data_IF_755796748567
#
_entry.id   IF_755796748567
#
_cell.length_a   1.000
_cell.length_b   1.000
_cell.length_c   1.000
_cell.angle_alpha   90.00
_cell.angle_beta   90.00
_cell.angle_gamma   90.00
#
_symmetry.space_group_name_H-M   'P 1'
#
loop_
_entity.id
_entity.type
_entity.pdbx_description
1 polymer ?
#
# COMPACT_ATOMS: atom_id res chain seq x y z
N UNK A 1 -20.90 5.54 -0.64
CA UNK A 1 -20.17 5.43 -1.55
C UNK A 1 -19.62 4.15 -1.56
N UNK A 2 -19.17 3.44 -2.56
CA UNK A 2 -18.57 2.15 -2.68
C UNK A 2 -17.10 2.24 -1.98
N UNK A 3 -16.28 1.77 -1.60
CA UNK A 3 -14.95 2.10 -1.07
C UNK A 3 -15.07 0.25 -1.77
N UNK A 4 -13.85 0.40 -2.89
CA UNK A 4 -13.15 -0.58 -3.35
C UNK A 4 -11.92 -0.73 -3.29
N UNK A 5 -11.01 -2.09 -2.92
CA UNK A 5 -9.50 -1.76 -2.95
C UNK A 5 -8.91 -1.51 -4.77
N UNK A 6 -8.15 -0.43 -4.92
CA UNK A 6 -7.88 -0.05 -6.17
C UNK A 6 -6.50 -0.17 -6.30
N UNK A 7 -6.04 -0.07 -7.60
CA UNK A 7 -4.73 -0.02 -7.94
C UNK A 7 -3.76 1.26 -8.06
N UNK A 8 -3.18 2.02 -7.68
CA UNK A 8 -2.47 2.76 -7.35
C UNK A 8 -1.23 2.94 -8.35
N UNK A 9 -0.43 2.13 -8.18
CA UNK A 9 1.09 1.79 -8.74
C UNK A 9 1.33 0.61 -9.51
N UNK A 10 1.82 0.56 -10.96
CA UNK A 10 2.41 -0.42 -11.46
C UNK A 10 3.78 0.18 -11.80
N UNK A 11 4.92 -1.57 -11.61
CA UNK A 11 6.12 -1.42 -11.88
C UNK A 11 6.51 -2.72 -12.50
N UNK A 12 6.54 -2.40 -13.93
CA UNK A 12 6.77 -3.65 -14.88
C UNK A 12 8.04 -3.53 -15.06
N UNK A 13 8.58 -4.69 -15.39
CA UNK A 13 10.12 -4.94 -16.28
C UNK A 13 10.21 -6.12 -17.23
N UNK A 14 11.07 -5.98 -18.27
CA UNK A 14 11.08 -6.69 -19.15
C UNK A 14 12.91 -7.14 -19.58
N UNK A 15 12.84 -8.13 -19.76
CA UNK A 15 13.87 -8.63 -19.97
C UNK A 15 14.81 -8.88 -21.44
N UNK A 16 15.68 -8.32 -21.96
CA UNK A 16 16.22 -8.23 -23.33
C UNK A 16 17.14 -8.71 -23.86
N UNK A 17 17.96 -9.11 -24.70
CA UNK A 17 19.58 -9.46 -25.08
C UNK A 17 20.33 -8.12 -25.14
N UNK A 18 21.01 -8.17 -24.83
CA UNK A 18 22.06 -6.56 -24.47
C UNK A 18 22.21 -5.91 -25.56
N UNK A 19 22.56 -6.58 -26.85
CA UNK A 19 22.83 -6.30 -28.27
C UNK A 19 22.26 -5.15 -28.30
N UNK A 20 20.68 -5.00 -28.01
CA UNK A 20 19.76 -3.85 -28.04
C UNK A 20 19.67 -2.80 -27.04
N UNK A 21 20.52 -3.21 -26.70
CA UNK A 21 20.69 -1.83 -25.52
C UNK A 21 20.64 -0.32 -25.59
N UNK A 22 21.74 -0.02 -26.48
CA UNK A 22 21.76 0.69 -27.10
C UNK A 22 20.80 1.86 -28.08
N UNK A 23 19.91 0.70 -28.55
CA UNK A 23 19.15 1.01 -29.30
C UNK A 23 17.78 1.60 -28.65
N UNK A 24 17.48 0.65 -27.44
CA UNK A 24 16.20 1.00 -27.05
C UNK A 24 17.19 2.30 -25.90
N UNK A 25 17.55 2.52 -25.43
CA UNK A 25 18.30 3.56 -24.86
C UNK A 25 18.26 5.10 -25.87
N UNK A 26 18.38 4.58 -26.94
CA UNK A 26 18.20 5.74 -27.80
C UNK A 26 16.77 6.12 -28.30
N UNK A 27 15.88 5.06 -28.37
CA UNK A 27 14.34 4.73 -28.40
C UNK A 27 13.62 6.01 -27.56
N UNK A 28 14.54 5.46 -26.09
CA UNK A 28 13.67 6.03 -25.50
C UNK A 28 14.04 7.72 -24.94
N UNK A 29 15.23 8.19 -25.26
CA UNK A 29 15.99 9.37 -25.20
C UNK A 29 15.05 10.12 -26.44
N UNK A 30 14.95 9.64 -27.69
CA UNK A 30 14.34 10.14 -28.49
C UNK A 30 12.67 10.53 -28.08
N UNK A 31 12.27 9.67 -27.65
CA UNK A 31 11.04 9.74 -27.05
C UNK A 31 10.69 10.80 -25.93
N UNK A 32 11.71 10.88 -25.11
CA UNK A 32 11.36 11.95 -23.87
C UNK A 32 11.93 13.31 -24.71
N UNK A 33 12.37 13.24 -25.79
CA UNK A 33 12.64 14.52 -26.40
C UNK A 33 11.87 15.18 -27.17
N UNK A 34 10.91 14.43 -28.00
CA UNK A 34 9.63 14.82 -28.82
C UNK A 34 8.81 14.95 -27.69
N UNK A 35 8.42 14.79 -26.80
CA UNK A 35 7.46 14.62 -25.75
C UNK A 35 7.78 16.20 -24.99
N UNK A 36 9.07 16.86 -24.90
CA UNK A 36 9.62 17.55 -23.78
C UNK A 36 9.19 19.08 -24.43
N UNK A 37 7.96 19.52 -24.59
CA UNK A 37 7.46 20.84 -24.97
C UNK A 37 6.00 20.62 -23.68
N UNK A 38 7.12 21.11 -23.03
CA UNK A 38 6.98 22.09 -21.57
C UNK A 38 6.90 21.36 -19.98
N UNK A 39 7.21 19.91 -19.87
CA UNK A 39 6.67 19.53 -18.52
C UNK A 39 7.35 18.86 -18.33
N UNK A 40 8.24 18.37 -19.03
CA UNK A 40 8.82 16.92 -18.60
C UNK A 40 10.93 17.28 -17.51
N UNK A 41 10.60 16.93 -16.92
CA UNK A 41 11.92 16.91 -16.49
C UNK A 41 12.98 15.95 -16.17
N UNK A 42 14.13 16.23 -17.10
CA UNK A 42 14.72 15.21 -17.28
C UNK A 42 15.93 15.45 -16.30
N UNK A 43 15.77 14.09 -14.70
CA UNK A 43 17.02 13.75 -14.43
C UNK A 43 17.53 12.34 -14.93
N UNK A 44 18.94 12.47 -15.61
CA UNK A 44 19.33 11.31 -16.11
C UNK A 44 20.61 11.50 -14.82
N UNK A 45 20.50 10.30 -13.74
CA UNK A 45 21.20 10.08 -12.49
C UNK A 45 21.82 8.80 -12.94
N UNK A 46 22.94 8.92 -13.40
CA UNK A 46 24.35 8.01 -14.19
C UNK A 46 24.21 7.14 -12.51
N UNK A 47 24.28 5.89 -12.70
CA UNK A 47 25.08 4.16 -11.64
C UNK A 47 24.50 4.84 -10.53
N UNK A 48 23.85 3.46 -9.99
CA UNK A 48 23.73 2.82 -8.87
C UNK A 48 23.77 1.10 -9.70
N UNK A 49 24.90 0.35 -8.79
CA UNK A 49 24.91 -1.27 -8.80
C UNK A 49 23.82 -1.47 -8.22
N UNK A 50 23.12 -2.57 -8.61
CA UNK A 50 22.50 -3.02 -7.95
C UNK A 50 22.24 -3.75 -6.98
N UNK A 51 21.98 -5.06 -6.09
CA UNK A 51 23.00 -5.96 -5.42
C UNK A 51 22.54 -7.51 -6.24
N UNK A 52 22.05 -7.43 -7.54
CA UNK A 52 21.82 -9.05 -8.17
C UNK A 52 22.70 -8.91 -9.44
N UNK A 53 23.38 -7.99 -9.59
CA UNK A 53 24.95 -7.69 -10.90
C UNK A 53 24.42 -6.99 -11.79
N UNK A 54 23.24 -6.25 -11.51
CA UNK A 54 22.42 -5.43 -12.83
C UNK A 54 23.02 -3.80 -12.07
N UNK A 55 23.51 -3.15 -13.07
CA UNK A 55 24.02 -1.88 -13.11
C UNK A 55 23.33 -1.03 -13.86
N UNK A 56 22.41 0.29 -13.24
CA UNK A 56 21.27 1.04 -13.70
C UNK A 56 22.52 1.96 -14.49
N UNK A 57 22.08 2.01 -15.85
CA UNK A 57 22.37 2.97 -16.60
C UNK A 57 21.47 4.57 -16.73
N UNK A 58 20.54 4.65 -16.65
CA UNK A 58 20.09 5.79 -16.65
C UNK A 58 18.04 5.54 -16.09
N UNK A 59 17.86 7.01 -15.94
CA UNK A 59 16.53 7.31 -15.40
C UNK A 59 15.98 8.56 -16.48
N UNK A 60 14.21 7.78 -16.77
CA UNK A 60 13.82 9.04 -17.03
C UNK A 60 12.52 9.45 -16.75
N UNK A 61 12.15 10.54 -16.95
CA UNK A 61 10.35 10.91 -15.88
C UNK A 61 9.93 11.24 -17.21
N UNK A 62 8.31 11.07 -17.71
CA UNK A 62 7.84 11.48 -18.19
C UNK A 62 6.43 12.16 -17.39
N UNK A 63 6.11 12.81 -17.45
CA UNK A 63 4.96 12.92 -16.45
C UNK A 63 5.50 12.43 -14.88
N UNK A 64 4.33 11.33 -15.42
CA UNK A 64 4.01 10.07 -14.53
C UNK A 64 4.72 9.04 -14.29
N UNK A 65 4.89 8.89 -15.58
CA UNK A 65 6.10 7.41 -15.85
C UNK A 65 7.65 7.28 -15.69
N UNK A 66 7.53 6.63 -14.76
CA UNK A 66 9.15 6.57 -14.51
C UNK A 66 10.08 5.28 -15.46
N UNK A 67 11.03 5.72 -16.48
CA UNK A 67 11.80 4.69 -16.92
C UNK A 67 12.82 4.45 -16.59
N UNK A 68 13.19 2.90 -16.28
CA UNK A 68 14.47 2.37 -16.05
C UNK A 68 15.50 1.68 -17.28
N UNK A 69 16.48 1.86 -16.70
CA UNK A 69 17.18 0.93 -17.57
C UNK A 69 18.79 -0.01 -17.35
N UNK A 70 18.72 -0.90 -17.23
CA UNK A 70 19.74 -1.78 -16.36
C UNK A 70 20.97 -2.61 -17.44
N UNK A 71 21.81 -3.04 -17.30
CA UNK A 71 22.54 -3.98 -18.13
C UNK A 71 23.43 -4.83 -16.94
N UNK A 72 23.53 -6.22 -17.23
CA UNK A 72 24.49 -6.70 -16.36
C UNK A 72 25.26 -6.81 -16.85
N UNK A 73 26.88 -6.65 -15.72
CA UNK A 73 28.18 -6.37 -15.84
C UNK A 73 28.72 -7.94 -15.74
N UNK A 74 27.97 -8.96 -16.65
CA UNK A 74 29.00 -10.53 -15.97
C UNK A 74 29.27 -10.93 -17.48
N UNK A 75 30.35 -11.51 -18.03
CA UNK A 75 31.05 -11.45 -19.13
C UNK A 75 30.52 -13.10 -19.81
N UNK A 76 29.23 -13.53 -19.02
CA UNK A 76 29.16 -14.41 -20.40
C UNK A 76 27.11 -14.66 -20.18
N UNK A 77 26.33 -13.74 -19.66
CA UNK A 77 24.62 -13.59 -20.13
C UNK A 77 24.46 -11.96 -19.97
N UNK A 78 24.46 -11.71 -21.29
CA UNK A 78 24.57 -10.47 -21.98
C UNK A 78 22.65 -10.48 -22.07
N UNK A 79 22.15 -9.87 -20.70
CA UNK A 79 20.81 -9.30 -20.32
C UNK A 79 21.01 -8.20 -20.13
N UNK A 80 19.85 -7.80 -20.48
CA UNK A 80 19.57 -6.12 -19.90
C UNK A 80 18.34 -5.97 -19.84
N UNK A 81 18.26 -5.05 -19.03
CA UNK A 81 16.39 -4.99 -18.24
C UNK A 81 15.84 -3.28 -18.71
N UNK A 82 14.45 -3.54 -18.81
CA UNK A 82 13.59 -2.35 -18.93
C UNK A 82 13.18 -2.35 -17.92
N UNK A 83 12.63 -1.65 -16.78
CA UNK A 83 11.46 -1.21 -15.94
C UNK A 83 10.96 0.12 -16.25
N UNK A 84 9.18 0.12 -15.99
CA UNK A 84 8.55 1.01 -16.43
C UNK A 84 7.46 1.03 -15.07
N UNK A 85 7.64 2.38 -13.94
CA UNK A 85 6.75 2.67 -13.27
C UNK A 85 5.60 3.63 -13.56
N UNK A 86 4.41 3.25 -13.31
CA UNK A 86 3.50 4.13 -13.60
C UNK A 86 2.16 4.41 -13.06
N UNK A 87 1.42 5.52 -13.34
CA UNK A 87 0.11 5.31 -12.36
C UNK A 87 -0.99 5.40 -13.49
N UNK A 88 -1.66 4.05 -13.34
CA UNK A 88 -2.64 3.85 -14.43
C UNK A 88 -3.93 5.11 -14.26
N UNK A 89 -4.05 5.55 -13.51
CA UNK A 89 -5.35 6.26 -13.04
C UNK A 89 -5.01 7.86 -13.35
N UNK A 90 -3.73 8.40 -13.59
CA UNK A 90 -3.87 9.71 -13.79
C UNK A 90 -3.52 9.69 -15.40
N UNK A 91 -3.99 8.70 -15.94
CA UNK A 91 -4.03 8.48 -17.60
C UNK A 91 -5.39 8.12 -18.02
N UNK A 92 -6.14 7.00 -17.15
CA UNK A 92 -7.42 6.74 -17.36
C UNK A 92 -7.98 7.85 -16.65
N UNK A 93 -8.73 8.66 -15.63
CA UNK A 93 -9.01 9.54 -15.00
C UNK A 93 -8.47 10.75 -14.62
N UNK A 94 -7.56 11.68 -15.98
CA UNK A 94 -6.87 12.68 -15.55
C UNK A 94 -7.56 13.90 -14.85
N UNK A 95 -8.70 13.89 -14.43
CA UNK A 95 -9.28 15.53 -14.30
C UNK A 95 -9.11 14.83 -12.19
N UNK A 96 -9.27 13.76 -11.99
CA UNK A 96 -9.46 13.59 -10.51
C UNK A 96 -7.99 13.25 -9.89
N UNK A 97 -7.70 14.27 -9.34
CA UNK A 97 -6.49 13.93 -8.25
C UNK A 97 -6.17 13.23 -7.31
N UNK A 98 -7.75 12.39 -6.41
CA UNK A 98 -7.65 11.23 -6.04
C UNK A 98 -7.92 9.61 -6.54
N UNK A 99 -7.87 9.93 -8.03
CA UNK A 99 -8.30 8.55 -8.77
C UNK A 99 -7.18 7.30 -8.48
N UNK A 100 -7.65 6.39 -8.59
CA UNK A 100 -7.14 5.19 -8.53
C UNK A 100 -8.05 4.12 -9.38
N UNK A 101 -7.08 3.12 -9.90
CA UNK A 101 -7.85 2.25 -11.15
C UNK A 101 -9.01 1.06 -10.26
N UNK A 102 -9.65 0.76 -10.93
CA UNK A 102 -10.56 -0.32 -10.31
C UNK A 102 -10.04 -1.80 -11.30
N UNK A 103 -11.06 -2.86 -10.83
CA UNK A 103 -10.71 -3.77 -11.61
C UNK A 103 -11.60 -3.77 -13.21
N UNK A 104 -12.29 -2.80 -13.46
CA UNK A 104 -13.19 -2.44 -15.06
C UNK A 104 -12.02 -1.33 -16.01
N UNK A 105 -10.79 -0.89 -14.95
CA UNK A 105 -10.40 0.18 -15.98
C UNK A 105 -8.78 -1.14 -16.24
N UNK A 106 -9.33 -2.13 -16.23
CA UNK A 106 -7.81 -3.17 -17.12
C UNK A 106 -7.50 -3.02 -18.30
N UNK A 107 -9.02 -2.80 -18.96
CA UNK A 107 -8.59 -2.66 -20.32
C UNK A 107 -7.78 -1.44 -21.04
N UNK A 108 -8.35 -0.44 -20.68
CA UNK A 108 -7.82 0.96 -20.72
C UNK A 108 -5.85 0.97 -20.08
N UNK A 109 -5.99 0.35 -18.51
CA UNK A 109 -4.56 0.22 -18.38
C UNK A 109 -3.61 -0.40 -19.46
N UNK A 110 -3.98 -1.39 -20.52
CA UNK A 110 -3.44 -2.05 -21.08
C UNK A 110 -2.95 -1.36 -22.10
N UNK A 111 -4.05 -0.60 -22.72
CA UNK A 111 -4.15 0.06 -24.13
C UNK A 111 -3.48 1.62 -23.93
N UNK A 112 -3.03 2.34 -22.55
CA UNK A 112 -2.45 3.17 -21.95
C UNK A 112 -0.67 2.42 -21.80
N UNK A 113 -0.79 1.75 -21.49
CA UNK A 113 0.95 1.07 -21.40
C UNK A 113 0.90 0.40 -22.74
N UNK A 114 0.31 -0.27 -23.66
CA UNK A 114 0.72 -0.40 -24.93
C UNK A 114 0.83 0.42 -25.88
N UNK A 115 0.43 1.39 -26.00
CA UNK A 115 0.26 2.89 -26.61
C UNK A 115 1.85 4.04 -26.12
N UNK A 116 2.27 3.76 -24.86
CA UNK A 116 3.08 3.81 -24.39
C UNK A 116 4.66 3.42 -24.99
N UNK A 117 3.98 2.04 -25.04
CA UNK A 117 5.44 0.91 -25.80
C UNK A 117 5.30 1.37 -27.22
N UNK A 118 4.05 1.31 -28.17
CA UNK A 118 4.37 1.87 -29.41
C UNK A 118 5.01 2.93 -29.57
N UNK A 119 4.96 3.94 -29.20
CA UNK A 119 5.91 5.05 -28.93
C UNK A 119 6.87 4.97 -28.66
N UNK A 120 7.52 3.92 -28.10
CA UNK A 120 8.95 3.98 -27.94
C UNK A 120 9.51 3.24 -29.17
N UNK A 121 8.23 1.93 -29.50
CA UNK A 121 8.93 1.10 -30.45
C UNK A 121 9.04 1.83 -32.09
N UNK A 122 8.59 2.95 -32.28
CA UNK A 122 8.40 3.76 -33.36
C UNK A 122 9.99 4.25 -33.78
N UNK A 123 10.66 4.46 -32.43
CA UNK A 123 12.08 4.78 -32.99
C UNK A 123 13.20 3.77 -32.68
N UNK A 124 12.58 2.56 -32.79
CA UNK A 124 13.40 1.35 -32.79
C UNK A 124 13.06 0.95 -34.62
N UNK A 125 14.78 0.40 -34.41
CA UNK A 125 15.05 -0.25 -36.38
C UNK A 125 14.86 -1.82 -36.31
N UNK A 126 15.76 -2.37 -35.27
CA UNK A 126 15.87 -3.69 -35.33
C UNK A 126 15.05 -4.33 -34.45
N UNK A 127 14.38 -3.75 -32.91
CA UNK A 127 13.71 -4.63 -32.03
C UNK A 127 12.55 -3.64 -31.56
N UNK A 128 11.66 -4.88 -31.34
CA UNK A 128 10.57 -4.07 -30.93
C UNK A 128 10.40 -4.80 -28.81
N UNK A 129 9.66 -3.39 -28.22
CA UNK A 129 9.46 -4.55 -27.03
C UNK A 129 7.71 -4.65 -27.00
N UNK A 130 7.71 -5.84 -26.22
CA UNK A 130 6.24 -6.29 -26.14
C UNK A 130 5.28 -5.96 -25.68
N UNK A 131 3.97 -6.07 -25.92
CA UNK A 131 2.85 -5.37 -25.36
C UNK A 131 3.09 -5.93 -23.62
N UNK A 132 2.12 -5.40 -22.73
CA UNK A 132 2.61 -5.46 -21.26
C UNK A 132 1.94 -6.90 -21.09
N UNK A 133 1.13 -7.88 -21.64
CA UNK A 133 1.30 -9.02 -20.89
C UNK A 133 2.44 -9.86 -20.98
N UNK A 134 3.76 -9.63 -22.03
CA UNK A 134 4.75 -10.02 -21.97
C UNK A 134 6.04 -9.35 -20.76
N UNK A 135 5.59 -8.46 -19.93
CA UNK A 135 6.63 -7.90 -18.93
C UNK A 135 5.85 -8.24 -17.95
N UNK A 136 7.16 -8.65 -16.91
CA UNK A 136 6.83 -8.98 -15.47
C UNK A 136 6.01 -8.27 -14.75
N UNK A 137 5.62 -8.76 -13.42
CA UNK A 137 5.13 -7.77 -12.54
C UNK A 137 6.19 -7.63 -11.55
N UNK A 138 6.78 -6.76 -11.38
CA UNK A 138 7.75 -5.95 -10.30
C UNK A 138 7.49 -5.70 -8.98
N UNK A 139 6.38 -5.02 -9.67
CA UNK A 139 5.62 -4.21 -7.86
C UNK A 139 4.43 -3.91 -8.21
N UNK A 140 3.50 -4.00 -7.66
CA UNK A 140 1.93 -3.91 -7.61
C UNK A 140 1.60 -2.95 -6.25
N UNK A 141 1.02 -1.81 -6.15
CA UNK A 141 0.17 -1.04 -5.23
C UNK A 141 -1.22 -0.96 -5.21
N UNK A 142 -1.88 -1.71 -4.06
CA UNK A 142 -3.06 -1.54 -4.29
C UNK A 142 -3.42 -0.79 -3.15
N UNK A 143 -4.07 -0.20 -3.25
CA UNK A 143 -4.69 0.73 -2.23
C UNK A 143 -6.27 0.81 -1.93
N UNK A 144 -6.91 1.46 -1.18
CA UNK A 144 -8.19 2.18 -0.38
C UNK A 144 -7.93 3.45 -0.23
N UNK A 145 -9.28 3.98 0.00
CA UNK A 145 -9.21 5.66 0.08
C UNK A 145 -10.69 5.54 1.35
N UNK A 146 -10.33 6.46 2.13
CA UNK A 146 -12.17 6.61 3.10
C UNK A 146 -11.57 8.57 2.86
N UNK A 147 -12.31 9.21 2.77
CA UNK A 147 -12.90 10.15 2.43
C UNK A 147 -14.28 10.91 4.18
N UNK A 148 -13.16 11.92 5.12
CA UNK A 148 -13.74 11.63 6.19
C UNK A 148 -13.09 13.42 6.66
N UNK A 149 -14.03 13.46 7.74
CA UNK A 149 -13.82 14.98 8.72
C UNK A 149 -12.99 14.56 9.97
N UNK A 150 -13.09 13.26 10.28
CA UNK A 150 -12.14 12.64 10.79
C UNK A 150 -10.87 12.23 10.98
N UNK A 151 -10.19 12.45 10.14
CA UNK A 151 -8.79 12.32 9.74
C UNK A 151 -7.74 12.08 10.82
N UNK A 152 -7.73 13.35 11.63
CA UNK A 152 -6.61 13.32 12.38
C UNK A 152 -6.96 11.87 13.70
N UNK A 153 -7.95 11.64 13.77
CA UNK A 153 -8.44 10.77 14.77
C UNK A 153 -7.90 9.42 14.10
N UNK A 154 -8.25 8.93 12.88
CA UNK A 154 -7.74 7.75 12.30
C UNK A 154 -6.21 7.77 12.02
N UNK A 155 -5.97 8.80 11.74
CA UNK A 155 -4.29 9.11 11.76
C UNK A 155 -3.85 8.87 13.35
N UNK A 156 -4.10 9.47 14.25
CA UNK A 156 -4.00 9.08 15.52
C UNK A 156 -3.62 7.57 16.16
N UNK A 157 -4.95 6.43 15.80
CA UNK A 157 -5.05 5.41 15.86
C UNK A 157 -4.20 4.62 14.76
N UNK A 158 -4.08 4.85 13.91
CA UNK A 158 -3.16 4.32 12.93
C UNK A 158 -1.41 4.37 13.26
N UNK A 159 -1.10 5.23 13.71
CA UNK A 159 -0.02 5.54 13.86
C UNK A 159 0.61 4.35 15.13
N UNK A 160 -0.47 3.67 16.03
CA UNK A 160 -0.17 2.46 16.91
C UNK A 160 -0.28 1.01 16.59
N UNK A 161 -0.34 1.44 14.79
CA UNK A 161 -0.35 -0.01 14.11
C UNK A 161 1.40 -0.59 13.65
N UNK A 162 2.00 0.72 13.43
CA UNK A 162 3.10 0.80 13.03
C UNK A 162 4.65 0.52 13.97
N UNK A 163 4.98 -0.55 13.72
CA UNK A 163 6.24 -0.68 14.85
C UNK A 163 7.72 0.08 15.12
N UNK A 164 7.74 1.01 13.43
CA UNK A 164 8.73 1.90 13.37
C UNK A 164 8.30 2.77 12.82
N UNK A 165 7.17 4.19 13.34
CA UNK A 165 7.20 5.20 11.95
C UNK A 165 8.45 6.23 11.82
N UNK A 166 8.69 5.32 10.62
CA UNK A 166 9.46 6.37 9.99
C UNK A 166 9.56 7.46 9.68
N UNK A 167 10.07 8.27 9.80
CA UNK A 167 10.07 9.53 9.26
C UNK A 167 8.74 10.14 9.45
N UNK A 168 8.30 10.83 10.31
CA UNK A 168 6.92 11.69 10.18
C UNK A 168 7.43 13.47 9.28
N UNK A 169 7.39 12.92 8.15
CA UNK A 169 7.95 14.26 7.37
C UNK A 169 6.97 15.53 7.36
N UNK A 170 5.38 15.30 7.80
CA UNK A 170 4.74 15.68 7.87
C UNK A 170 3.35 16.06 9.02
N UNK A 171 3.64 14.64 9.88
CA UNK A 171 2.55 13.92 11.10
C UNK A 171 1.28 13.49 10.40
N UNK A 172 1.28 13.18 9.14
CA UNK A 172 0.10 12.53 8.27
C UNK A 172 0.67 11.60 7.21
N UNK A 173 1.71 11.39 7.34
CA UNK A 173 2.12 9.63 7.39
C UNK A 173 3.06 8.65 7.50
N UNK A 174 2.43 7.78 7.85
CA UNK A 174 2.95 6.49 8.39
C UNK A 174 3.42 5.37 7.45
N UNK A 175 4.22 4.52 7.64
CA UNK A 175 5.07 3.61 6.69
C UNK A 175 5.65 2.58 7.13
N UNK A 176 5.32 1.15 6.68
CA UNK A 176 6.29 0.19 7.32
C UNK A 176 7.28 -0.27 5.76
N UNK A 177 8.34 -0.38 6.66
CA UNK A 177 8.88 -1.56 5.14
C UNK A 177 9.40 -2.55 5.93
N UNK A 178 9.20 -3.33 5.08
CA UNK A 178 9.73 -4.92 4.64
C UNK A 178 10.19 -5.27 3.73
N UNK A 179 10.80 -6.46 3.72
CA UNK A 179 11.70 -6.75 2.03
C UNK A 179 10.97 -7.21 1.61
N UNK A 180 9.44 -7.19 1.81
CA UNK A 180 8.54 -8.09 0.90
C UNK A 180 7.31 -7.07 0.11
N UNK A 181 7.15 -6.53 1.78
CA UNK A 181 5.96 -5.23 1.28
C UNK A 181 6.43 -3.92 2.01
N UNK A 182 5.46 -2.77 1.77
CA UNK A 182 5.38 -2.12 2.02
C UNK A 182 4.47 -1.62 2.12
N UNK A 183 3.71 -0.78 3.39
CA UNK A 183 2.08 -0.61 4.12
C UNK A 183 2.21 0.65 4.34
N UNK A 184 1.56 1.69 3.52
CA UNK A 184 1.65 3.37 4.01
C UNK A 184 0.24 3.72 4.34
N UNK A 185 0.21 4.68 5.47
CA UNK A 185 -1.10 5.20 5.47
C UNK A 185 -1.08 6.71 5.44
N UNK A 186 -1.42 7.44 4.36
CA UNK A 186 -1.68 8.59 4.51
C UNK A 186 -2.48 9.58 4.52
N UNK A 187 -2.49 11.12 4.72
CA UNK A 187 -3.62 12.30 4.26
C UNK A 187 -3.13 12.21 2.69
N UNK A 188 -3.61 12.17 1.70
CA UNK A 188 -4.30 12.18 0.37
C UNK A 188 -4.35 13.51 0.18
N UNK A 189 -4.89 14.49 0.82
CA UNK A 189 -5.55 15.86 0.29
C UNK A 189 -3.94 16.58 1.08
N UNK A 190 -3.78 16.73 1.78
CA UNK A 190 -2.36 17.06 2.63
C UNK A 190 -1.48 17.05 1.66
N UNK A 191 -0.88 15.50 1.25
CA UNK A 191 -0.08 15.41 -0.19
C UNK A 191 -0.08 16.30 -1.40
N UNK A 192 -1.31 16.37 -1.98
CA UNK A 192 -1.68 16.80 -2.88
C UNK A 192 -1.15 18.79 -2.75
N UNK A 193 -1.04 19.06 -1.38
CA UNK A 193 -1.60 20.59 -0.77
C UNK A 193 -2.51 21.24 -1.03
N UNK A 194 -3.81 20.44 -1.07
CA UNK A 194 -4.70 20.87 -1.33
C UNK A 194 -5.41 20.97 0.12
N UNK A 195 -6.13 22.43 0.45
CA UNK A 195 -7.30 22.67 1.80
C UNK A 195 -8.47 22.01 1.43
N UNK A 196 -8.96 21.52 1.79
CA UNK A 196 -10.32 20.86 1.78
C UNK A 196 -10.80 20.50 3.61
N UNK A 197 -12.35 20.74 3.96
CA UNK A 197 -12.78 20.21 4.67
C UNK A 197 -12.60 19.16 5.27
N UNK A 198 -12.83 18.24 3.90
CA UNK A 198 -13.00 16.50 4.20
C UNK A 198 -11.55 16.42 3.22
N UNK A 199 -11.16 14.96 4.24
CA UNK A 199 -9.37 15.16 3.55
C UNK A 199 -9.64 13.21 3.54
N UNK A 200 -8.61 12.97 2.41
CA UNK A 200 -9.14 11.91 1.79
C UNK A 200 -7.64 10.84 2.25
N UNK A 201 -7.99 10.22 3.39
CA UNK A 201 -7.14 9.51 3.67
C UNK A 201 -6.71 7.94 3.26
N UNK A 202 -5.30 7.64 2.83
CA UNK A 202 -4.94 6.39 2.06
C UNK A 202 -4.21 5.27 2.60
N UNK A 203 -4.39 4.20 2.15
CA UNK A 203 -4.27 3.44 2.64
C UNK A 203 -3.25 2.33 1.47
N UNK A 204 -2.32 2.06 1.87
CA UNK A 204 -1.75 1.75 0.51
C UNK A 204 -0.67 0.51 0.73
N UNK A 205 -0.80 -0.59 0.14
CA UNK A 205 0.30 -2.05 0.57
C UNK A 205 0.72 -1.94 -1.31
N UNK A 206 2.11 -1.70 -1.11
CA UNK A 206 3.22 -1.97 -2.03
C UNK A 206 3.20 -3.56 -2.12
N UNK A 207 3.26 -4.28 -2.68
CA UNK A 207 3.35 -5.83 -3.43
C UNK A 207 4.57 -6.03 -3.97
N UNK A 208 5.48 -6.41 -3.49
CA UNK A 208 7.29 -6.54 -4.37
C UNK A 208 6.80 -7.73 -5.07
N UNK A 209 7.55 -8.28 -5.96
CA UNK A 209 7.74 -9.63 -6.98
C UNK A 209 7.40 -10.66 -5.38
N UNK A 210 8.28 -10.33 -4.46
CA UNK A 210 8.87 -11.84 -3.34
C UNK A 210 7.37 -12.01 -2.59
N UNK A 211 6.14 -11.61 -2.58
CA UNK A 211 5.09 -10.90 -1.83
C UNK A 211 4.53 -11.90 -2.52
N UNK A 212 3.90 -11.40 -4.03
CA UNK A 212 3.39 -11.99 -4.75
C UNK A 212 3.51 -13.55 -5.25
N UNK A 213 4.91 -13.67 -5.40
CA UNK A 213 5.68 -15.16 -5.16
C UNK A 213 5.09 -15.98 -4.52
N UNK A 214 5.13 -15.73 -2.74
CA UNK A 214 4.44 -16.16 -1.66
C UNK A 214 3.00 -16.26 -2.13
N UNK A 215 2.54 -15.10 -2.58
CA UNK A 215 0.79 -15.52 -2.83
C UNK A 215 0.69 -17.04 -3.60
N UNK A 216 1.55 -16.56 -4.76
CA UNK A 216 1.08 -18.28 -5.71
C UNK A 216 1.82 -19.05 -5.11
N UNK A 217 2.88 -19.24 -4.47
CA UNK A 217 3.13 -20.45 -3.38
C UNK A 217 2.13 -21.19 -2.59
N UNK A 218 1.23 -20.20 -1.58
CA UNK A 218 0.36 -20.71 -1.00
C UNK A 218 -1.32 -20.48 -1.45
N UNK A 219 -1.28 -20.88 -2.77
CA UNK A 219 -2.70 -20.55 -3.66
C UNK A 219 -3.44 -19.65 -3.16
N UNK A 220 -2.88 -18.32 -2.89
CA UNK A 220 -3.81 -17.29 -2.78
C UNK A 220 -4.41 -16.69 -4.30
N UNK A 221 -3.03 -16.82 -5.39
CA UNK A 221 -3.31 -16.43 -6.82
C UNK A 221 -3.15 -17.42 -7.67
N UNK A 222 -3.58 -17.92 -8.33
CA UNK A 222 -2.91 -18.73 -9.71
C UNK A 222 -1.92 -18.64 -10.17
N UNK A 223 -1.85 -17.18 -11.05
CA UNK A 223 -0.44 -16.87 -11.28
C UNK A 223 0.30 -15.28 -10.91
N UNK A 224 0.86 -14.83 -11.44
CA UNK A 224 1.46 -13.64 -11.24
C UNK A 224 1.26 -13.43 -12.55
N UNK A 225 0.21 -12.61 -12.93
CA UNK A 225 -0.32 -11.60 -14.31
C UNK A 225 -1.27 -10.93 -14.20
N UNK A 226 -0.88 -9.83 -14.47
CA UNK A 226 -1.87 -8.46 -14.77
C UNK A 226 -3.09 -8.58 -14.45
N UNK A 227 -3.77 -9.54 -15.18
CA UNK A 227 -5.25 -10.20 -15.05
C UNK A 227 -5.65 -10.96 -14.07
N UNK A 228 -4.74 -11.71 -13.36
CA UNK A 228 -5.35 -12.12 -12.40
C UNK A 228 -5.06 -10.95 -10.85
N UNK A 229 -4.09 -10.33 -10.92
CA UNK A 229 -3.82 -9.65 -9.68
C UNK A 229 -4.92 -8.01 -9.56
N UNK A 230 -5.50 -8.15 -11.14
CA UNK A 230 -6.74 -6.87 -11.52
C UNK A 230 -7.87 -7.65 -11.23
N UNK A 231 -7.93 -8.82 -10.34
CA UNK A 231 -9.19 -9.47 -10.54
C UNK A 231 -9.80 -9.23 -8.75
N UNK A 232 -11.21 -9.29 -8.32
CA UNK A 232 -11.93 -9.44 -7.71
C UNK A 232 -11.34 -10.19 -6.21
N UNK A 233 -10.74 -11.53 -6.75
CA UNK A 233 -10.06 -12.38 -5.84
C UNK A 233 -8.98 -11.35 -5.01
N UNK A 234 -7.84 -10.70 -5.98
CA UNK A 234 -7.49 -10.20 -4.76
C UNK A 234 -7.44 -8.98 -3.91
N UNK A 235 -8.28 -8.58 -3.99
CA UNK A 235 -9.05 -7.54 -3.03
C UNK A 235 -9.07 -8.33 -1.84
N UNK A 236 -9.70 -9.41 -1.84
CA UNK A 236 -10.17 -10.32 -0.43
C UNK A 236 -8.60 -10.65 0.33
N UNK A 237 -7.55 -10.58 -0.38
CA UNK A 237 -5.96 -10.50 0.20
C UNK A 237 -5.31 -9.74 0.30
N UNK A 238 -5.66 -8.76 0.04
CA UNK A 238 -5.49 -7.23 0.21
C UNK A 238 -5.75 -6.82 1.24
N UNK A 239 -7.49 -6.87 1.64
CA UNK A 239 -8.38 -6.78 2.95
C UNK A 239 -7.66 -7.93 3.80
N UNK A 240 -7.51 -8.71 3.91
CA UNK A 240 -6.92 -9.75 4.55
C UNK A 240 -5.39 -8.99 5.39
N UNK A 241 -4.94 -8.53 4.40
CA UNK A 241 -3.80 -7.95 5.02
C UNK A 241 -4.01 -6.71 5.86
N UNK A 242 -4.86 -5.91 5.31
CA UNK A 242 -5.14 -4.60 6.36
C UNK A 242 -5.71 -5.04 7.11
N UNK A 243 -6.52 -5.85 7.29
CA UNK A 243 -7.11 -6.54 8.89
C UNK A 243 -6.28 -6.87 9.69
N UNK A 244 -4.95 -7.64 8.74
CA UNK A 244 -4.17 -7.83 9.85
C UNK A 244 -3.50 -6.45 10.55
N UNK A 245 -3.70 -5.01 10.15
CA UNK A 245 -2.63 -4.69 10.57
C UNK A 245 -3.49 -3.75 11.17
N UNK A 246 -4.66 -3.16 10.74
CA UNK A 246 -5.71 -2.68 11.67
C UNK A 246 -6.59 -2.65 12.85
N UNK A 247 -6.90 -4.06 12.46
CA UNK A 247 -7.88 -4.98 12.95
C UNK A 247 -9.32 -4.85 12.25
N UNK A 248 -10.14 -5.80 12.68
CA UNK A 248 -11.56 -5.37 12.16
C UNK A 248 -12.86 -4.64 12.51
N UNK A 249 -12.79 -4.42 13.78
CA UNK A 249 -13.48 -4.07 15.02
C UNK A 249 -13.56 -2.59 14.88
N UNK A 250 -14.87 -1.74 15.44
CA UNK A 250 -14.85 -0.69 15.42
C UNK A 250 -13.85 0.23 16.46
N UNK A 251 -13.66 1.89 16.60
CA UNK A 251 -13.17 2.60 17.75
C UNK A 251 -14.24 2.84 18.60
N UNK A 252 -13.70 2.93 19.69
CA UNK A 252 -14.64 3.28 20.82
C UNK A 252 -13.49 4.01 21.88
N UNK A 253 -13.84 5.50 22.50
CA UNK A 253 -13.20 6.27 23.72
C UNK A 253 -13.46 5.32 25.20
N UNK A 254 -12.73 5.28 25.91
CA UNK A 254 -13.05 4.27 27.04
C UNK A 254 -13.69 4.01 27.52
N UNK A 255 -14.70 5.44 27.83
CA UNK A 255 -16.10 5.69 28.56
C UNK A 255 -16.93 4.80 27.73
N UNK A 256 -16.92 5.06 26.29
CA UNK A 256 -18.20 4.34 25.80
C UNK A 256 -17.82 2.48 25.47
N UNK A 257 -16.33 2.22 25.75
CA UNK A 257 -16.02 0.71 25.32
C UNK A 257 -16.29 0.46 27.03
N UNK A 258 -16.88 1.10 28.31
CA UNK A 258 -16.51 0.60 29.44
C UNK A 258 -18.14 0.27 29.58
N UNK A 259 -19.02 1.34 29.39
CA UNK A 259 -20.54 0.44 29.23
C UNK A 259 -21.29 -0.34 28.54
N UNK A 260 -20.55 -0.62 27.08
CA UNK A 260 -20.29 -2.14 26.31
C UNK A 260 -20.03 -3.07 27.10
N UNK A 261 -18.82 -2.83 28.14
CA UNK A 261 -18.40 -3.98 28.29
C UNK A 261 -19.18 -4.71 29.95
N UNK A 262 -19.97 -3.30 30.54
CA UNK A 262 -20.44 -3.45 31.88
C UNK A 262 -22.30 -4.43 31.35
N UNK A 263 -23.00 -3.80 30.12
CA UNK A 263 -23.87 -4.59 30.10
C UNK A 263 -23.86 -5.50 29.28
N UNK A 264 -22.78 -6.72 28.96
CA UNK A 264 -22.47 -7.67 28.38
C UNK A 264 -21.61 -8.97 29.39
N UNK A 265 -20.56 -8.42 30.46
CA UNK A 265 -20.15 -9.05 31.18
C UNK A 265 -20.12 -8.87 32.61
N UNK A 266 -19.86 -9.47 33.47
CA UNK A 266 -19.58 -9.63 35.28
C UNK A 266 -18.77 -8.19 35.17
N UNK A 267 -18.51 -7.43 36.30
CA UNK A 267 -18.21 -6.79 36.62
C UNK A 267 -16.33 -6.82 36.67
N UNK A 268 -16.60 -8.29 36.95
CA UNK A 268 -14.92 -8.47 37.57
C UNK A 268 -13.97 -9.10 35.96
N UNK A 269 -15.10 -9.41 34.96
CA UNK A 269 -14.52 -9.53 33.49
C UNK A 269 -14.19 -8.09 32.78
N UNK A 270 -15.66 -7.56 32.81
CA UNK A 270 -15.36 -5.90 32.24
C UNK A 270 -14.38 -5.61 32.79
N UNK A 271 -13.89 -5.56 34.00
CA UNK A 271 -13.30 -4.54 34.79
C UNK A 271 -11.46 -5.03 33.89
N UNK A 272 -11.49 -6.36 33.94
CA UNK A 272 -10.01 -6.65 33.28
C UNK A 272 -10.01 -6.45 31.75
N UNK A 273 -11.19 -6.62 31.05
CA UNK A 273 -10.88 -6.01 30.13
C UNK A 273 -10.93 -4.60 29.86
N UNK A 274 -10.96 -3.80 30.39
CA UNK A 274 -11.09 -2.46 30.27
C UNK A 274 -9.69 -1.73 31.11
N UNK A 275 -9.08 -2.40 32.06
CA UNK A 275 -7.67 -2.60 32.13
C UNK A 275 -7.03 -2.48 30.70
N UNK A 276 -7.16 -4.02 30.13
CA UNK A 276 -6.41 -3.75 28.91
C UNK A 276 -6.69 -2.91 28.23
N UNK A 277 -7.59 -2.32 27.72
CA UNK A 277 -7.75 -0.87 27.16
C UNK A 277 -7.27 0.75 27.79
N UNK A 278 -7.49 0.36 28.86
CA UNK A 278 -6.71 1.66 29.44
C UNK A 278 -5.77 1.34 29.20
N UNK A 279 -4.50 0.27 29.84
CA UNK A 279 -3.27 0.10 29.19
C UNK A 279 -2.60 0.90 27.32
N UNK A 280 -3.73 0.32 26.74
CA UNK A 280 -3.49 0.55 25.25
C UNK A 280 -3.63 2.30 24.76
N UNK A 281 -3.98 2.96 25.71
CA UNK A 281 -3.82 4.30 25.11
C UNK A 281 -2.70 4.97 25.36
N UNK A 282 -1.53 4.50 26.02
CA UNK A 282 -0.46 5.07 26.62
C UNK A 282 0.21 5.06 25.18
N UNK A 283 0.83 5.93 24.94
CA UNK A 283 1.29 6.44 23.47
C UNK A 283 2.33 5.07 23.05
N UNK A 284 3.17 5.01 23.98
CA UNK A 284 4.31 4.20 23.39
C UNK A 284 4.23 2.65 23.02
N UNK A 285 2.94 1.99 23.44
CA UNK A 285 2.91 0.79 23.38
C UNK A 285 1.80 0.61 21.75
N UNK A 286 2.42 -0.33 20.90
CA UNK A 286 2.14 -0.30 19.48
C UNK A 286 1.23 -1.71 19.65
N UNK A 287 0.05 -1.69 18.94
CA UNK A 287 -1.02 -2.75 18.75
C UNK A 287 -0.63 -4.39 18.79
N UNK A 288 0.41 -4.28 18.31
CA UNK A 288 0.80 -5.89 18.37
C UNK A 288 2.03 -6.17 19.37
N UNK A 289 2.18 -5.56 20.08
CA UNK A 289 3.15 -5.34 21.40
C UNK A 289 1.93 -5.46 22.31
N UNK A 290 0.98 -5.07 22.32
CA UNK A 290 -0.21 -4.92 23.39
C UNK A 290 -0.24 -6.22 24.43
N UNK A 291 -0.35 -7.07 23.62
CA UNK A 291 -0.63 -8.64 24.48
C UNK A 291 0.76 -8.85 25.37
N UNK A 292 1.71 -8.44 24.98
CA UNK A 292 2.77 -8.92 25.36
C UNK A 292 3.27 -7.98 27.14
N UNK A 293 3.00 -6.90 26.82
CA UNK A 293 3.76 -5.55 27.02
C UNK A 293 2.73 -5.29 28.38
N UNK A 294 0.88 -5.73 28.12
CA UNK A 294 0.19 -6.08 29.00
C UNK A 294 0.81 -7.09 30.50
N UNK A 295 0.82 -8.19 29.40
CA UNK A 295 1.25 -9.44 30.45
C UNK A 295 2.43 -9.25 31.21
N UNK A 296 3.47 -8.68 31.14
CA UNK A 296 4.28 -8.34 31.21
C UNK A 296 4.16 -7.05 32.87
N UNK A 297 3.58 -6.03 32.90
CA UNK A 297 3.28 -5.08 33.62
C UNK A 297 2.07 -5.74 34.76
N UNK A 298 1.46 -7.00 34.42
CA UNK A 298 0.74 -7.39 35.57
C UNK A 298 1.57 -8.77 36.36
N UNK A 299 2.79 -8.65 36.36
CA UNK A 299 3.72 -9.50 36.90
C UNK A 299 3.24 -11.01 36.57
N UNK A 300 3.19 -11.22 35.23
CA UNK A 300 2.59 -12.81 34.37
C UNK A 300 1.33 -13.28 35.08
N UNK A 301 0.52 -12.49 35.67
CA UNK A 301 -0.64 -12.75 35.95
C UNK A 301 -1.99 -13.51 34.87
N UNK A 302 -1.79 -12.18 33.95
CA UNK A 302 -2.70 -12.63 32.91
C UNK A 302 -1.16 -12.63 31.50
N UNK A 303 -0.56 -13.93 31.44
CA UNK A 303 0.48 -14.03 30.46
C UNK A 303 -0.44 -13.57 29.00
N UNK A 304 0.37 -13.80 28.20
CA UNK A 304 0.00 -13.39 26.36
C UNK A 304 -0.75 -14.27 25.74
N UNK A 305 -0.99 -15.82 26.55
CA UNK A 305 -2.35 -16.58 26.12
C UNK A 305 -3.58 -16.11 26.85
N UNK A 306 -3.29 -16.23 27.86
CA UNK A 306 -5.03 -15.31 28.52
C UNK A 306 -5.56 -13.61 27.89
N UNK A 307 -4.68 -13.04 26.94
CA UNK A 307 -4.90 -11.70 26.41
C UNK A 307 -5.33 -12.43 25.40
N UNK A 308 -4.33 -12.86 24.42
CA UNK A 308 -4.98 -13.96 23.23
C UNK A 308 -6.63 -14.91 23.21
N UNK A 309 -6.48 -15.78 24.27
CA UNK A 309 -7.75 -16.50 24.25
C UNK A 309 -8.54 -15.98 25.04
N UNK A 310 -8.89 -14.62 25.55
CA UNK A 310 -9.73 -14.28 26.41
C UNK A 310 -10.09 -13.13 26.42
N UNK A 311 -9.16 -11.43 26.28
CA UNK A 311 -9.70 -10.60 26.40
C UNK A 311 -9.76 -10.33 24.92
N UNK A 312 -9.01 -10.46 23.89
CA UNK A 312 -9.24 -10.14 22.11
C UNK A 312 -10.25 -11.01 21.65
N UNK A 313 -11.11 -11.90 22.24
CA UNK A 313 -12.21 -12.79 22.18
C UNK A 313 -13.44 -11.79 22.39
N UNK A 314 -13.27 -11.50 24.05
CA UNK A 314 -14.46 -10.50 24.58
C UNK A 314 -14.64 -9.11 23.85
N UNK A 315 -13.71 -8.40 23.36
CA UNK A 315 -13.08 -7.27 22.17
C UNK A 315 -14.28 -7.77 21.51
N UNK A 316 -13.43 -8.92 20.41
CA UNK A 316 -14.25 -9.31 19.48
C UNK A 316 -15.73 -9.44 19.23
N UNK A 317 -16.48 -9.75 20.37
CA UNK A 317 -17.60 -10.26 20.41
C UNK A 317 -18.51 -8.76 20.55
N UNK A 318 -17.82 -7.66 21.24
CA UNK A 318 -18.59 -6.55 21.30
C UNK A 318 -18.00 -5.78 20.40
N UNK A 319 -17.45 -6.09 19.31
CA UNK A 319 -16.91 -5.32 18.14
C UNK A 319 -15.81 -4.11 18.56
N UNK A 320 -15.44 -4.48 19.82
CA UNK A 320 -14.75 -3.03 20.43
C UNK A 320 -12.58 -3.46 19.52
N UNK A 321 -12.14 -2.11 19.04
CA UNK A 321 -11.05 -1.97 18.41
C UNK A 321 -9.77 -2.21 20.17
N UNK A 322 -9.01 -2.99 20.14
CA UNK A 322 -8.35 -2.47 21.31
C UNK A 322 -7.57 -1.16 21.42
N UNK A 323 -7.19 -0.43 19.83
CA UNK A 323 -7.14 1.20 19.64
C UNK A 323 -8.21 1.81 20.37
N UNK A 324 -7.68 2.60 20.99
CA UNK A 324 -8.90 3.77 22.11
C UNK A 324 -8.72 4.80 21.09
N UNK A 325 -9.97 5.71 20.78
CA UNK A 325 -10.23 6.93 20.90
C UNK A 325 -9.82 8.03 22.21
N UNK A 326 -8.76 8.84 21.85
CA UNK A 326 -8.33 9.65 22.78
C UNK A 326 -9.49 10.85 23.19
N UNK A 327 -9.72 10.97 24.64
CA UNK A 327 -11.02 11.07 24.99
C UNK A 327 -10.50 13.09 24.40
N UNK A 328 -9.19 13.66 24.47
CA UNK A 328 -9.63 14.93 23.64
C UNK A 328 -10.55 15.28 22.60
N UNK A 329 -10.33 14.19 21.65
CA UNK A 329 -11.40 13.88 20.68
C UNK A 329 -12.86 14.26 20.49
N UNK A 330 -13.48 14.25 21.67
CA UNK A 330 -14.95 14.46 22.06
C UNK A 330 -15.63 13.47 20.93
N UNK A 331 -15.33 12.14 20.83
CA UNK A 331 -16.09 11.27 19.88
C UNK A 331 -15.73 10.20 21.13
N UNK A 332 -16.82 9.23 20.90
CA UNK A 332 -17.40 8.16 21.65
C UNK A 332 -17.01 6.72 20.61
N UNK A 333 -17.57 6.70 19.63
CA UNK A 333 -17.03 5.81 18.42
C UNK A 333 -16.80 6.27 17.00
N UNK A 334 -16.01 5.53 16.67
CA UNK A 334 -15.55 5.98 15.29
C UNK A 334 -15.62 3.89 14.61
N UNK A 335 -16.78 4.13 13.00
CA UNK A 335 -16.12 2.46 12.29
C UNK A 335 -15.23 2.36 11.82
N UNK A 336 -14.83 1.36 11.55
CA UNK A 336 -13.55 0.93 11.24
C UNK A 336 -13.40 0.77 9.61
N UNK A 337 -12.49 1.51 8.85
CA UNK A 337 -12.89 1.72 7.23
C UNK A 337 -12.84 0.52 6.87
N UNK A 338 -12.43 -0.49 6.93
CA UNK A 338 -12.60 -2.05 6.51
C UNK A 338 -14.01 -2.14 6.61
N UNK A 339 -15.24 -1.54 7.20
CA UNK A 339 -16.47 -2.61 7.18
C UNK A 339 -17.03 -1.46 5.76
N UNK A 340 -17.02 -0.30 5.54
CA UNK A 340 -16.72 -0.02 4.06
C UNK A 340 -16.88 -0.53 3.05
N UNK A 341 -15.60 -1.27 3.13
CA UNK A 341 -15.45 -2.35 2.04
C UNK A 341 -15.88 -3.56 1.91
N UNK A 342 -16.93 -3.70 3.00
CA UNK A 342 -17.78 -5.10 2.77
C UNK A 342 -19.54 -4.79 2.87
N UNK A 343 -19.57 -3.52 2.46
CA UNK A 343 -21.02 -3.17 2.55
C UNK A 343 -21.14 -3.40 0.90
N UNK A 344 -20.29 -3.54 0.15
CA UNK A 344 -20.49 -3.96 -1.29
C UNK A 344 -20.12 -5.19 -1.59
N UNK A 345 -20.00 -6.32 -1.25
CA UNK A 345 -19.92 -6.90 -1.62
C UNK A 345 -21.14 -8.57 -1.31
#
# INVERSE_FOLDING_TARGET
MEIFIMIDTLELTYSFNSQYFNEIFKGINALIKTVNDRNSMRKVKMLHKEKNGFQTTAFWYWGFLEFKIASMNRICLAKSKISIKFKPAIYIHSQNKYALTNYEDYDQTRDVFNRVIGMINSFLETTQLPEIDAWEIKRIDFAFQLETIYYLIYLKLFQKCYKNPFDNIYNTSFYTISKNTNINFYDKTVQLGLEDEYHVLRFEIQCKRKYLQHLKDKKRIVDITLKELWSKRISNVVKQKIKEVIGSNDFFNIERAEVLLDEKFSSKKAERVLQFLRFSTKDHIMRSDMPYAFAMLNNQKYGNEYVKNKIIPSLNMLNINPLIIPDYFGIDHLENPLHLLDRDT
#
